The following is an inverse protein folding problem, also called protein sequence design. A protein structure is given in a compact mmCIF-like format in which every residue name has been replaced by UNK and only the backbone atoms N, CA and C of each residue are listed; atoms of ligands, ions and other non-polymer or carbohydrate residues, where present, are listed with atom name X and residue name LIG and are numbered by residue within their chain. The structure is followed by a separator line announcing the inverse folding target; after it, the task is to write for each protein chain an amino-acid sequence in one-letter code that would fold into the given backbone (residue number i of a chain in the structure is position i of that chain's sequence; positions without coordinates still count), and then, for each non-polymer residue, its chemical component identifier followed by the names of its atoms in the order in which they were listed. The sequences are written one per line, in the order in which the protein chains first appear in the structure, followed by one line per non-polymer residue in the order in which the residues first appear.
data_IF_839224339285
#
_entry.id   IF_839224339285
#
_cell.length_a   1.000
_cell.length_b   1.000
_cell.length_c   1.000
_cell.angle_alpha   90.00
_cell.angle_beta   90.00
_cell.angle_gamma   90.00
#
_symmetry.space_group_name_H-M   'P 1'
#
loop_
_entity.id
_entity.type
_entity.pdbx_description
1 polymer ?
#
# COMPACT_ATOMS: atom_id res chain seq x y z
N UNK A 1 3.69 -10.74 11.58
CA UNK A 1 3.16 -11.33 12.08
C UNK A 1 1.65 -12.00 11.56
N UNK A 2 1.02 -13.31 11.19
CA UNK A 2 0.32 -13.15 10.71
C UNK A 2 -1.31 -13.64 11.20
N UNK A 3 -2.05 -13.28 10.80
CA UNK A 3 -3.22 -13.18 11.79
C UNK A 3 -3.60 -15.20 11.46
N UNK A 4 -4.15 -15.53 12.80
CA UNK A 4 -4.37 -17.22 12.79
C UNK A 4 -6.32 -17.30 13.63
N UNK A 5 -6.89 -18.38 12.97
CA UNK A 5 -8.43 -17.92 13.09
C UNK A 5 -9.03 -17.80 14.54
N UNK A 6 -8.14 -18.62 15.19
CA UNK A 6 -8.44 -18.37 16.62
C UNK A 6 -8.75 -17.02 17.17
N UNK A 7 -7.27 -16.54 16.69
CA UNK A 7 -7.02 -14.46 17.33
C UNK A 7 -8.40 -13.97 16.84
N UNK A 8 -8.83 -14.37 15.33
CA UNK A 8 -10.08 -13.59 14.71
C UNK A 8 -11.25 -13.95 15.56
N UNK A 9 -11.24 -14.97 15.99
CA UNK A 9 -12.52 -14.97 16.55
C UNK A 9 -12.55 -14.48 18.01
N UNK A 10 -11.59 -14.55 18.66
CA UNK A 10 -11.64 -14.37 20.11
C UNK A 10 -10.95 -12.64 19.98
N UNK A 11 -11.96 -12.04 19.07
CA UNK A 11 -11.11 -10.31 18.60
C UNK A 11 -12.97 -9.93 19.55
N UNK A 12 -12.55 -8.70 20.15
CA UNK A 12 -13.46 -8.33 20.99
C UNK A 12 -14.35 -7.28 20.23
N UNK A 13 -15.63 -7.07 19.79
CA UNK A 13 -15.88 -5.98 19.15
C UNK A 13 -15.47 -4.88 20.25
N UNK A 14 -15.67 -3.28 19.38
CA UNK A 14 -15.51 -2.13 20.13
C UNK A 14 -16.37 -1.26 19.41
N UNK A 15 -16.83 -0.23 20.53
CA UNK A 15 -17.47 0.89 20.00
C UNK A 15 -16.69 1.36 18.74
N UNK A 16 -15.81 1.61 18.35
CA UNK A 16 -15.06 1.99 17.27
C UNK A 16 -14.51 0.90 16.40
N UNK A 17 -14.97 1.36 14.73
CA UNK A 17 -14.54 0.12 14.34
C UNK A 17 -12.88 0.44 13.87
N UNK A 18 -12.06 -0.72 13.55
CA UNK A 18 -10.46 -1.07 13.54
C UNK A 18 -10.20 -2.24 12.81
N UNK A 19 -9.04 -2.01 12.12
CA UNK A 19 -8.32 -2.99 11.20
C UNK A 19 -7.20 -3.93 11.91
N UNK A 20 -7.78 -5.25 11.71
CA UNK A 20 -6.53 -6.34 11.89
C UNK A 20 -5.70 -6.79 10.83
N UNK A 21 -4.74 -6.01 10.66
CA UNK A 21 -3.55 -6.05 9.61
C UNK A 21 -2.87 -7.87 9.97
N UNK A 22 -3.29 -8.16 8.89
CA UNK A 22 -2.22 -9.50 8.12
C UNK A 22 -1.11 -9.17 7.51
N UNK A 23 -0.56 -10.57 7.01
CA UNK A 23 0.56 -10.54 6.25
C UNK A 23 0.16 -9.79 4.57
N UNK A 24 1.23 -9.48 3.81
CA UNK A 24 0.98 -9.45 2.17
C UNK A 24 -0.06 -8.29 2.13
N UNK A 25 -0.34 -7.33 3.09
CA UNK A 25 -1.08 -5.90 2.91
C UNK A 25 -2.67 -6.55 2.62
N UNK A 26 -2.91 -7.92 3.35
CA UNK A 26 -4.25 -8.11 3.89
C UNK A 26 -4.50 -7.97 4.72
N UNK A 27 -6.09 -7.31 5.37
CA UNK A 27 -6.21 -6.81 6.47
C UNK A 27 -7.82 -6.91 6.50
N UNK A 28 -8.16 -7.67 7.98
CA UNK A 28 -9.41 -7.72 8.38
C UNK A 28 -10.30 -6.32 8.93
N UNK A 29 -11.25 -5.39 8.48
CA UNK A 29 -12.08 -4.60 8.89
C UNK A 29 -13.39 -5.24 9.82
N UNK A 30 -13.46 -4.96 10.94
CA UNK A 30 -14.07 -4.84 12.30
C UNK A 30 -15.17 -3.57 12.67
N UNK A 31 -16.47 -3.56 12.64
CA UNK A 31 -17.26 -2.96 12.59
C UNK A 31 -17.61 -3.09 14.12
N UNK A 32 -18.10 -2.04 14.87
CA UNK A 32 -19.26 -2.54 16.04
C UNK A 32 -20.61 -3.58 15.58
N UNK A 33 -20.92 -3.17 14.83
CA UNK A 33 -22.28 -3.80 14.42
C UNK A 33 -22.19 -5.58 14.50
N UNK A 34 -20.75 -5.78 14.81
CA UNK A 34 -20.09 -7.28 14.03
C UNK A 34 -19.89 -7.74 13.03
N UNK A 35 -20.02 -7.15 11.62
CA UNK A 35 -19.57 -7.54 10.77
C UNK A 35 -18.07 -7.80 10.49
N UNK A 36 -18.05 -8.12 9.52
CA UNK A 36 -16.42 -8.66 9.49
C UNK A 36 -15.64 -8.69 8.01
N UNK A 37 -14.76 -7.95 7.21
CA UNK A 37 -14.19 -7.74 6.04
C UNK A 37 -13.65 -7.96 5.56
N UNK A 38 -12.75 -8.68 5.13
CA UNK A 38 -12.00 -8.88 4.06
C UNK A 38 -11.30 -7.62 3.15
N UNK A 39 -9.88 -6.91 3.54
CA UNK A 39 -9.66 -6.23 2.01
C UNK A 39 -7.73 -6.31 1.91
N UNK A 40 -7.88 -6.22 0.74
CA UNK A 40 -6.75 -6.62 -0.05
C UNK A 40 -5.91 -5.64 -0.76
N UNK A 41 -5.05 -4.89 0.00
CA UNK A 41 -4.36 -3.80 -0.58
C UNK A 41 -3.50 -4.11 -1.59
N UNK A 42 -3.70 -4.22 -2.61
CA UNK A 42 -2.70 -4.63 -3.77
C UNK A 42 -2.06 -3.10 -3.80
N UNK A 43 -0.56 -3.31 -3.48
CA UNK A 43 0.45 -2.41 -3.51
C UNK A 43 0.78 -2.82 -4.81
N UNK A 44 0.82 -2.50 -5.76
CA UNK A 44 1.86 -2.71 -7.18
C UNK A 44 3.38 -2.59 -6.95
N UNK A 45 4.38 -3.18 -6.52
CA UNK A 45 5.22 -2.99 -6.45
C UNK A 45 6.16 -2.80 -5.06
N UNK A 46 6.21 -4.16 -3.95
CA UNK A 46 7.09 -4.56 -3.19
C UNK A 46 8.26 -5.04 -4.04
N UNK A 47 9.01 -4.07 -4.70
CA UNK A 47 10.03 -4.57 -5.49
C UNK A 47 10.76 -3.63 -6.38
N UNK A 48 10.19 -1.95 -5.82
CA UNK A 48 10.89 -0.80 -6.46
C UNK A 48 12.18 -0.21 -5.38
N UNK A 49 12.97 -0.88 -5.33
CA UNK A 49 14.28 -0.06 -4.62
C UNK A 49 14.58 0.70 -5.50
N UNK A 50 14.64 2.04 -5.38
CA UNK A 50 14.84 3.11 -5.56
C UNK A 50 15.41 3.40 -6.94
N UNK A 51 14.74 4.20 -8.02
CA UNK A 51 15.84 4.98 -9.11
C UNK A 51 14.79 6.40 -9.06
N UNK A 52 15.76 7.31 -8.05
CA UNK A 52 15.56 8.70 -8.31
C UNK A 52 16.13 8.97 -9.70
N UNK A 53 15.18 9.06 -10.97
CA UNK A 53 15.53 9.51 -11.83
C UNK A 53 16.56 11.11 -11.92
N UNK A 54 17.25 11.23 -11.72
CA UNK A 54 18.10 12.07 -11.93
C UNK A 54 17.55 13.38 -12.78
N UNK A 55 16.92 14.20 -12.74
CA UNK A 55 17.00 14.89 -13.52
C UNK A 55 17.83 16.34 -14.02
N UNK A 56 18.71 15.51 -14.99
CA UNK A 56 19.66 16.07 -15.57
C UNK A 56 19.33 16.20 -17.08
N UNK A 57 19.19 17.46 -17.11
CA UNK A 57 19.30 18.19 -18.68
C UNK A 57 18.64 17.65 -20.05
N UNK A 58 17.11 18.22 -19.87
CA UNK A 58 16.51 18.33 -21.20
C UNK A 58 16.61 19.94 -21.52
N UNK A 59 17.90 20.27 -21.90
CA UNK A 59 17.85 22.08 -22.20
C UNK A 59 18.89 22.10 -22.81
N UNK A 60 19.80 21.17 -23.72
CA UNK A 60 20.77 21.20 -24.68
C UNK A 60 20.72 20.58 -26.00
N UNK A 61 19.36 20.17 -26.66
CA UNK A 61 19.21 19.96 -28.01
C UNK A 61 18.50 21.37 -29.04
N UNK A 62 17.85 22.09 -28.30
CA UNK A 62 17.23 23.09 -29.19
C UNK A 62 18.35 24.11 -29.86
N UNK A 63 19.67 24.32 -29.55
CA UNK A 63 20.55 25.36 -29.51
C UNK A 63 21.69 24.67 -31.24
N UNK A 64 21.73 23.67 -31.24
CA UNK A 64 22.44 23.10 -32.81
C UNK A 64 21.52 22.95 -34.40
N UNK A 65 20.39 23.79 -33.89
CA UNK A 65 19.44 24.17 -35.35
C UNK A 65 19.72 25.49 -35.88
N UNK A 66 20.77 26.18 -35.09
CA UNK A 66 20.52 27.95 -35.54
C UNK A 66 22.19 27.92 -35.84
N UNK A 67 22.83 27.29 -36.58
CA UNK A 67 24.20 27.52 -37.25
C UNK A 67 24.32 26.85 -38.21
N UNK A 68 23.06 26.88 -39.31
CA UNK A 68 23.21 26.73 -40.75
C UNK A 68 22.70 27.76 -41.57
#
# INVERSE_FOLDING_TARGET
MSLYDAKIRSVKLSDNPFKLTDSQGLYLFVNPGGSRHWYLKLCPCQGAVGKKASQTSMKNLRRRQQDK
#
